data_IF_853069899740
#
_entry.id   IF_853069899740
#
_cell.length_a   1.000
_cell.length_b   1.000
_cell.length_c   1.000
_cell.angle_alpha   90.00
_cell.angle_beta   90.00
_cell.angle_gamma   90.00
#
_symmetry.space_group_name_H-M   'P 1'
#
loop_
_entity.id
_entity.type
_entity.pdbx_description
1 polymer ?
#
# COMPACT_ATOMS: atom_id res chain seq x y z
N UNK A 1 3.04 35.66 22.09
CA UNK A 1 2.63 34.09 22.35
C UNK A 1 1.53 33.43 21.05
N UNK A 2 1.68 34.00 19.81
CA UNK A 2 0.98 33.51 18.83
C UNK A 2 1.73 32.85 17.85
N UNK A 3 3.19 32.53 17.95
CA UNK A 3 3.90 31.87 17.44
C UNK A 3 3.73 30.29 17.20
N UNK A 4 3.48 29.62 18.84
CA UNK A 4 3.40 28.24 18.85
C UNK A 4 2.25 27.68 18.37
N UNK A 5 1.39 28.43 18.18
CA UNK A 5 0.04 28.04 17.98
C UNK A 5 0.09 27.46 16.15
N UNK A 6 1.13 28.42 15.54
CA UNK A 6 0.82 28.48 14.14
C UNK A 6 1.99 27.05 13.49
N UNK A 7 3.05 26.82 14.10
CA UNK A 7 4.18 26.20 13.81
C UNK A 7 4.20 24.59 14.68
N UNK A 8 3.44 24.58 15.21
CA UNK A 8 3.62 23.05 15.93
C UNK A 8 2.64 22.18 15.02
N UNK A 9 1.62 22.24 14.31
CA UNK A 9 0.89 21.82 13.23
C UNK A 9 1.57 21.08 12.00
N UNK A 10 2.41 21.99 11.38
CA UNK A 10 3.17 21.92 10.33
C UNK A 10 4.37 21.04 10.82
N UNK A 11 4.72 21.44 12.23
CA UNK A 11 6.24 20.20 12.35
C UNK A 11 6.09 19.07 12.70
N UNK A 12 4.52 19.04 13.26
CA UNK A 12 4.01 17.88 13.66
C UNK A 12 3.69 17.10 12.27
N UNK A 13 3.54 17.58 11.44
CA UNK A 13 2.91 16.65 10.03
C UNK A 13 4.20 16.45 9.54
N UNK A 14 5.41 17.54 9.41
CA UNK A 14 6.57 16.71 8.99
C UNK A 14 7.32 15.60 10.03
N UNK A 15 7.45 15.91 11.15
CA UNK A 15 7.86 14.75 12.21
C UNK A 15 6.74 13.21 11.61
N UNK A 16 5.33 13.36 11.37
CA UNK A 16 4.86 12.27 11.00
C UNK A 16 5.33 11.88 9.43
N UNK A 17 5.15 12.82 8.82
CA UNK A 17 5.90 12.44 7.16
C UNK A 17 6.85 11.70 7.18
N UNK A 18 8.05 12.49 8.14
CA UNK A 18 9.64 11.94 7.90
C UNK A 18 9.60 10.06 8.89
N UNK A 19 8.17 10.05 9.77
CA UNK A 19 8.66 8.55 10.57
C UNK A 19 7.99 7.75 8.94
N UNK A 20 6.63 8.43 8.91
CA UNK A 20 6.11 6.92 7.99
C UNK A 20 6.84 6.65 6.45
N UNK A 21 8.09 7.93 6.46
CA UNK A 21 9.20 7.84 4.93
C UNK A 21 10.01 6.60 5.45
N UNK A 22 10.63 6.65 7.04
CA UNK A 22 11.68 5.94 7.79
C UNK A 22 10.89 4.51 7.79
N UNK A 23 9.85 4.22 8.30
CA UNK A 23 9.29 3.06 8.36
C UNK A 23 8.19 2.27 7.23
N UNK A 24 8.98 1.21 7.11
CA UNK A 24 8.63 0.14 5.67
C UNK A 24 7.08 -0.30 6.46
N UNK A 25 6.25 0.42 6.99
CA UNK A 25 5.28 -0.32 7.80
C UNK A 25 3.80 -0.38 7.51
N UNK A 26 2.94 -1.56 7.72
CA UNK A 26 1.73 -1.36 8.00
C UNK A 26 0.80 -0.23 8.14
N UNK A 27 0.77 0.70 7.19
CA UNK A 27 -0.20 1.32 6.92
C UNK A 27 -1.73 1.64 7.22
N UNK A 28 -2.32 2.00 8.32
CA UNK A 28 -3.70 1.47 8.95
C UNK A 28 -4.34 2.10 7.72
N UNK A 29 -5.55 1.46 7.09
CA UNK A 29 -6.11 1.81 5.95
C UNK A 29 -7.35 3.06 6.36
N UNK A 30 -7.41 3.74 5.37
CA UNK A 30 -8.53 5.22 5.78
C UNK A 30 -7.72 6.13 6.36
N UNK A 31 -6.44 5.69 7.25
CA UNK A 31 -5.83 6.71 8.41
C UNK A 31 -5.53 8.41 7.28
N UNK A 32 -4.94 9.31 7.68
CA UNK A 32 -5.07 10.05 7.42
C UNK A 32 -3.33 10.22 6.14
N UNK A 33 -2.68 9.00 6.85
CA UNK A 33 -1.51 8.72 6.65
C UNK A 33 -2.01 8.51 5.17
N UNK A 34 -2.59 7.44 4.97
CA UNK A 34 -2.76 6.42 3.93
C UNK A 34 -3.38 7.58 3.20
N UNK A 35 -4.13 8.44 2.64
CA UNK A 35 -4.50 9.73 2.23
C UNK A 35 -3.27 10.06 1.47
N UNK A 36 -2.27 10.35 2.08
CA UNK A 36 -1.14 11.03 2.09
C UNK A 36 0.00 10.27 0.94
N UNK A 37 0.17 9.31 1.50
CA UNK A 37 1.16 8.00 0.90
C UNK A 37 0.78 7.28 0.23
N UNK A 38 -0.66 6.87 -0.16
CA UNK A 38 -0.87 5.47 -1.10
C UNK A 38 -1.79 6.37 -2.00
N UNK A 39 -1.31 5.78 -3.52
CA UNK A 39 -1.89 6.22 -4.50
C UNK A 39 -3.55 5.89 -4.49
N UNK A 40 -4.22 6.84 -5.29
CA UNK A 40 -6.04 6.83 -5.26
C UNK A 40 -6.11 5.37 -5.47
N UNK A 41 -6.04 5.06 -6.68
CA UNK A 41 -6.71 3.87 -7.08
C UNK A 41 -5.94 2.77 -6.19
N UNK A 42 -5.00 2.36 -5.91
CA UNK A 42 -5.05 1.59 -4.68
C UNK A 42 -5.45 1.58 -3.41
N UNK A 43 -5.81 2.53 -3.46
CA UNK A 43 -6.73 3.01 -1.72
C UNK A 43 -8.20 2.60 -1.93
N UNK A 44 -8.58 2.70 -3.67
CA UNK A 44 -10.30 2.27 -4.09
C UNK A 44 -10.55 1.15 -3.97
N UNK A 45 -9.35 0.10 -3.83
CA UNK A 45 -9.06 -1.65 -3.78
C UNK A 45 -10.41 -1.78 -2.31
N UNK A 46 -11.51 -2.54 -3.01
CA UNK A 46 -12.03 -3.15 -2.30
C UNK A 46 -11.82 -4.64 -2.29
N UNK A 47 -11.74 -4.97 -0.60
CA UNK A 47 -11.37 -6.67 0.02
C UNK A 47 -12.70 -7.35 -0.75
N UNK A 48 -11.90 -8.88 -1.32
CA UNK A 48 -13.62 -9.36 -1.98
C UNK A 48 -13.22 -10.48 -0.62
N UNK A 49 -14.61 -11.09 -0.07
CA UNK A 49 -14.32 -12.38 0.76
C UNK A 49 -13.42 -12.48 1.70
N UNK A 50 -13.43 -11.02 2.69
CA UNK A 50 -12.54 -10.73 3.72
C UNK A 50 -12.31 -11.73 4.48
N UNK A 51 -11.44 -12.08 4.96
CA UNK A 51 -11.49 -12.91 6.37
C UNK A 51 -10.48 -12.19 7.44
N UNK A 52 -9.47 -11.31 7.28
CA UNK A 52 -8.46 -10.23 7.70
C UNK A 52 -8.46 -8.97 7.68
N UNK A 53 -7.90 -8.02 8.50
CA UNK A 53 -7.70 -6.83 8.33
C UNK A 53 -6.98 -6.43 7.19
N UNK A 54 -7.74 -5.10 5.97
CA UNK A 54 -6.69 -4.56 5.15
C UNK A 54 -5.63 -3.56 5.65
N UNK A 55 -4.81 -3.84 5.18
CA UNK A 55 -3.32 -2.48 5.88
C UNK A 55 -3.00 -2.61 4.13
N UNK A 56 -2.20 -1.50 4.23
CA UNK A 56 -1.58 -0.24 3.14
C UNK A 56 -0.12 -0.65 3.75
N UNK A 57 0.64 -0.83 2.77
CA UNK A 57 2.43 -0.99 2.95
C UNK A 57 2.83 -0.06 1.71
N UNK A 58 3.37 0.70 2.28
CA UNK A 58 4.71 0.85 0.80
C UNK A 58 6.39 1.23 1.46
N UNK A 59 6.87 0.62 0.20
CA UNK A 59 8.68 0.45 0.53
C UNK A 59 9.17 0.77 -0.31
N UNK A 60 10.87 0.84 0.29
CA UNK A 60 11.49 1.64 -0.59
C UNK A 60 12.48 0.84 -1.28
N UNK A 61 12.92 0.68 -2.59
CA UNK A 61 13.84 -0.25 -2.67
C UNK A 61 15.37 0.52 -2.39
N UNK A 62 16.24 -0.15 -1.63
CA UNK A 62 17.89 0.68 -1.64
C UNK A 62 18.67 -0.26 -2.77
N UNK A 63 19.35 0.52 -3.21
CA UNK A 63 20.51 0.12 -4.13
C UNK A 63 21.59 0.96 -4.32
N UNK A 64 22.17 1.64 -3.10
CA UNK A 64 23.22 2.22 -2.88
C UNK A 64 22.19 3.98 -2.98
N UNK A 65 21.50 3.64 -2.99
CA UNK A 65 20.28 5.18 -2.87
C UNK A 65 18.65 4.82 -2.63
N UNK A 66 17.48 5.30 -3.29
CA UNK A 66 16.52 4.76 -3.23
C UNK A 66 16.60 4.92 -4.80
N UNK A 67 16.18 3.54 -5.22
CA UNK A 67 15.95 3.33 -6.52
C UNK A 67 14.54 2.87 -7.18
N UNK A 68 13.77 2.71 -6.61
CA UNK A 68 12.19 2.46 -6.86
C UNK A 68 11.26 2.82 -5.10
N UNK A 69 10.01 2.32 -5.89
CA UNK A 69 8.91 1.86 -4.55
C UNK A 69 8.24 1.24 -4.90
N UNK A 70 7.57 0.39 -4.18
CA UNK A 70 6.46 -0.13 -4.02
C UNK A 70 5.36 0.51 -3.02
N UNK A 71 4.11 0.29 -3.49
CA UNK A 71 2.72 0.11 -2.64
C UNK A 71 1.87 -0.95 -2.95
N UNK A 72 1.46 -1.55 -1.44
CA UNK A 72 0.91 -2.62 -1.66
C UNK A 72 -0.64 -2.29 -0.83
N UNK A 73 -1.46 -3.41 -1.39
CA UNK A 73 -2.56 -3.35 -0.63
C UNK A 73 -2.62 -5.07 -0.39
N UNK A 74 -2.79 -5.20 1.05
CA UNK A 74 -2.56 -6.39 1.41
C UNK A 74 -3.92 -7.18 2.21
N UNK A 75 -5.10 -8.33 2.37
CA UNK A 75 -6.13 -8.58 2.80
C UNK A 75 -6.34 -10.16 3.05
N UNK A 76 -6.73 -10.95 4.21
CA UNK A 76 -6.99 -12.08 3.83
C UNK A 76 -8.38 -12.47 3.53
N UNK A 77 -8.13 -13.34 2.60
CA UNK A 77 -9.63 -13.62 1.86
C UNK A 77 -9.64 -15.10 1.75
N UNK A 78 -11.40 -15.83 1.62
CA UNK A 78 -11.46 -16.92 1.47
C UNK A 78 -11.59 -17.13 -0.37
N UNK A 79 -12.01 -15.90 -0.87
CA UNK A 79 -11.73 -16.15 -2.59
C UNK A 79 -10.44 -17.02 -3.18
N UNK A 80 -10.47 -17.57 -4.22
CA UNK A 80 -9.70 -18.51 -5.14
C UNK A 80 -9.05 -17.14 -5.84
N UNK A 81 -7.89 -17.68 -6.26
CA UNK A 81 -6.98 -16.51 -6.87
C UNK A 81 -7.75 -15.75 -8.34
N UNK A 82 -8.40 -16.99 -9.00
CA UNK A 82 -9.08 -16.70 -10.39
C UNK A 82 -10.57 -15.48 -10.10
N UNK A 83 -11.07 -16.05 -8.77
CA UNK A 83 -11.79 -14.71 -8.64
C UNK A 83 -11.01 -13.72 -8.29
N UNK A 84 -10.38 -13.38 -7.62
CA UNK A 84 -9.58 -12.28 -7.75
C UNK A 84 -9.27 -11.46 -8.61
N UNK A 85 -8.73 -12.29 -9.56
CA UNK A 85 -8.08 -12.26 -11.23
C UNK A 85 -9.32 -11.85 -12.05
N UNK A 86 -10.63 -12.27 -11.90
CA UNK A 86 -11.77 -11.83 -12.83
C UNK A 86 -12.05 -11.07 -12.02
N UNK A 87 -12.02 -9.91 -11.18
CA UNK A 87 -12.55 -9.06 -10.06
C UNK A 87 -11.68 -7.64 -10.43
N UNK A 88 -10.31 -7.88 -10.43
CA UNK A 88 -9.68 -6.60 -10.26
C UNK A 88 -8.89 -6.77 -11.76
N UNK A 89 -9.29 -5.58 -12.30
CA UNK A 89 -8.96 -5.46 -13.80
C UNK A 89 -7.54 -4.63 -13.68
N UNK A 90 -6.25 -5.67 -13.75
CA UNK A 90 -4.98 -5.04 -13.43
C UNK A 90 -4.71 -3.71 -14.29
N UNK A 91 -4.99 -3.68 -15.70
CA UNK A 91 -4.71 -3.24 -16.95
C UNK A 91 -5.44 -1.87 -16.54
N UNK A 92 -6.52 -2.16 -16.35
CA UNK A 92 -7.22 -1.13 -15.57
C UNK A 92 -6.47 0.05 -14.64
N UNK A 93 -6.34 -0.75 -13.30
CA UNK A 93 -5.68 -0.79 -12.50
C UNK A 93 -4.37 -0.02 -12.71
N UNK A 94 -3.65 -0.10 -14.00
CA UNK A 94 -2.43 0.39 -14.34
C UNK A 94 -2.33 1.47 -14.47
N UNK A 95 -3.53 1.57 -15.66
CA UNK A 95 -3.56 3.38 -16.26
C UNK A 95 -3.95 4.09 -14.90
N UNK A 96 -4.37 3.50 -13.50
CA UNK A 96 -5.08 4.41 -12.98
C UNK A 96 -3.51 5.30 -12.05
N UNK A 97 -2.36 4.20 -12.12
CA UNK A 97 -1.37 4.18 -11.15
C UNK A 97 -0.56 5.11 -12.10
N UNK A 98 -0.40 6.58 -12.47
CA UNK A 98 0.43 7.17 -12.73
C UNK A 98 1.98 7.30 -12.29
N UNK A 99 2.90 6.68 -12.79
CA UNK A 99 3.97 6.93 -12.02
C UNK A 99 4.89 5.38 -11.87
N UNK A 100 3.69 4.30 -11.84
CA UNK A 100 4.36 3.18 -11.31
C UNK A 100 4.37 2.25 -12.92
N UNK A 101 5.36 1.24 -12.92
CA UNK A 101 5.62 0.43 -13.99
C UNK A 101 5.19 -1.16 -13.60
N UNK A 102 5.03 -1.21 -13.05
CA UNK A 102 3.97 -2.97 -12.54
C UNK A 102 3.28 -3.05 -11.44
N UNK A 103 1.90 -3.41 -12.59
CA UNK A 103 1.11 -3.90 -10.95
C UNK A 103 0.85 -5.26 -11.00
N UNK A 104 0.93 -5.95 -10.17
CA UNK A 104 0.76 -7.46 -10.00
C UNK A 104 -0.46 -7.58 -8.40
N UNK A 105 -0.79 -9.13 -8.61
CA UNK A 105 -1.96 -9.55 -8.19
C UNK A 105 -1.09 -11.04 -7.27
N UNK A 106 -0.85 -11.24 -6.00
CA UNK A 106 -0.45 -12.38 -5.42
C UNK A 106 -1.12 -12.96 -4.38
N UNK A 107 -1.14 -14.15 -4.52
CA UNK A 107 -1.87 -14.82 -3.29
C UNK A 107 -1.06 -16.11 -2.61
N UNK A 108 -0.58 -16.11 -1.20
CA UNK A 108 0.03 -17.16 -0.38
C UNK A 108 -1.14 -17.86 0.56
N UNK A 109 -0.81 -18.52 0.44
CA UNK A 109 -1.66 -19.92 1.52
C UNK A 109 -1.02 -19.95 2.57
N UNK A 110 -1.68 -20.21 4.05
CA UNK A 110 -1.01 -20.28 4.67
C UNK A 110 0.04 -19.44 5.90
N UNK A 111 -0.12 -18.06 5.48
CA UNK A 111 0.62 -17.33 6.49
C UNK A 111 0.41 -17.33 7.72
N UNK A 112 1.26 -17.23 8.84
CA UNK A 112 1.21 -17.09 10.10
C UNK A 112 0.60 -15.83 10.59
N UNK A 113 -0.92 -16.22 11.36
CA UNK A 113 -1.36 -15.40 11.63
C UNK A 113 -3.26 -14.78 10.94
N UNK A 114 -3.26 -16.08 10.10
CA UNK A 114 -4.12 -15.82 8.99
C UNK A 114 -5.34 -16.55 9.96
N UNK A 115 -6.71 -16.67 9.87
CA UNK A 115 -7.93 -17.79 10.23
C UNK A 115 -7.45 -19.47 9.34
N UNK A 116 -8.31 -20.09 10.02
CA UNK A 116 -7.99 -21.78 8.90
C UNK A 116 -8.89 -21.00 7.86
N UNK A 117 -8.06 -21.65 6.74
CA UNK A 117 -8.98 -21.43 5.12
C UNK A 117 -9.02 -19.83 4.65
N UNK A 118 -8.18 -19.25 5.26
CA UNK A 118 -7.93 -17.58 5.05
C UNK A 118 -6.56 -17.54 4.01
N UNK A 119 -6.82 -17.13 2.65
CA UNK A 119 -5.21 -17.14 2.31
C UNK A 119 -4.85 -15.54 2.04
N UNK A 120 -3.76 -15.17 1.95
CA UNK A 120 -3.37 -13.72 1.75
C UNK A 120 -3.95 -13.40 0.05
N UNK A 121 -4.29 -12.66 0.20
CA UNK A 121 -3.96 -11.69 -1.30
C UNK A 121 -3.11 -10.42 -0.80
N UNK A 122 -2.76 -10.05 -1.97
CA UNK A 122 -1.48 -8.61 -2.23
C UNK A 122 -2.22 -7.80 -3.49
N UNK A 123 -2.51 -6.98 -3.59
CA UNK A 123 -1.72 -5.93 -5.16
C UNK A 123 -1.44 -5.19 -4.56
N UNK A 124 0.11 -5.11 -5.73
CA UNK A 124 1.31 -4.22 -5.17
C UNK A 124 1.03 -3.26 -7.11
N UNK A 125 1.84 -2.33 -6.63
CA UNK A 125 1.90 -1.44 -7.42
C UNK A 125 4.02 -1.09 -7.85
N UNK A 126 4.50 -1.29 -8.53
CA UNK A 126 6.02 -1.27 -8.50
C UNK A 126 6.75 -0.13 -9.29
N UNK A 127 7.29 1.02 -9.28
CA UNK A 127 7.77 2.28 -9.61
C UNK A 127 9.24 1.98 -9.60
N UNK A 128 10.13 1.35 -10.68
CA UNK A 128 11.86 1.49 -10.82
C UNK A 128 12.00 2.89 -10.93
N UNK A 129 12.86 3.65 -10.18
CA UNK A 129 13.57 4.83 -10.54
C UNK A 129 14.58 5.01 -11.38
N UNK A 130 14.70 3.97 -12.57
CA UNK A 130 15.75 3.74 -13.46
C UNK A 130 16.10 4.78 -13.52
N UNK A 131 17.43 5.53 -13.18
CA UNK A 131 18.29 6.96 -13.38
C UNK A 131 18.45 6.73 -14.81
N UNK A 132 17.46 7.15 -15.49
CA UNK A 132 17.50 8.12 -16.84
C UNK A 132 18.52 8.83 -17.29
#
# INVERSE_FOLDING_TARGET
MLAAIFVAPPALLFGMFVYAFYENYAIWPYSPVSYLVMAPALRSITPIAQCSPLVYQRYFQECGGICGEQQRVWFGTTATLDILQNTYDLDDLRAQLDGFDEVSLHMSTGRPGLPEGCSEASISAYDDYAID
#
